data_IF_505894936174
#
_entry.id   IF_505894936174
#
_cell.length_a   1.000
_cell.length_b   1.000
_cell.length_c   1.000
_cell.angle_alpha   90.00
_cell.angle_beta   90.00
_cell.angle_gamma   90.00
#
_symmetry.space_group_name_H-M   'P 1'
#
loop_
_entity.id
_entity.type
_entity.pdbx_description
1 polymer ?
#
# COMPACT_ATOMS: atom_id res chain seq x y z
N UNK A 1 -1.48 12.78 -19.56
CA UNK A 1 -1.03 13.14 -17.65
C UNK A 1 -2.29 13.95 -17.40
N UNK A 2 -2.63 13.64 -16.24
CA UNK A 2 -3.33 14.69 -15.51
C UNK A 2 -2.32 14.66 -14.28
N UNK A 3 -2.54 15.27 -13.04
CA UNK A 3 -1.68 15.62 -12.45
C UNK A 3 -1.24 14.32 -11.46
N UNK A 4 -2.20 13.99 -10.95
CA UNK A 4 -2.70 12.23 -10.10
C UNK A 4 -1.69 11.30 -10.91
N UNK A 5 -1.63 11.18 -11.87
CA UNK A 5 -1.45 9.91 -13.32
C UNK A 5 0.34 10.24 -12.95
N UNK A 6 0.77 11.63 -12.82
CA UNK A 6 2.47 12.61 -12.70
C UNK A 6 3.05 11.50 -11.32
N UNK A 7 2.10 11.99 -9.97
CA UNK A 7 2.28 11.16 -9.07
C UNK A 7 2.86 10.12 -9.24
N UNK A 8 1.92 9.27 -9.79
CA UNK A 8 1.86 7.57 -9.39
C UNK A 8 3.28 7.12 -10.50
N UNK A 9 3.37 8.20 -11.51
CA UNK A 9 4.38 7.80 -12.41
C UNK A 9 5.86 7.81 -11.67
N UNK A 10 6.14 9.35 -11.42
CA UNK A 10 7.22 9.78 -10.60
C UNK A 10 7.76 8.71 -9.09
N UNK A 11 6.88 8.54 -8.36
CA UNK A 11 6.91 7.46 -7.31
C UNK A 11 7.29 5.80 -7.73
N UNK A 12 6.85 5.44 -9.02
CA UNK A 12 7.21 4.64 -9.42
C UNK A 12 9.27 4.11 -9.89
N UNK A 13 8.97 5.47 -10.44
CA UNK A 13 10.33 5.65 -10.81
C UNK A 13 11.62 5.72 -9.74
N UNK A 14 11.14 6.01 -8.29
CA UNK A 14 12.41 6.51 -7.71
C UNK A 14 13.03 5.37 -7.12
N UNK A 15 12.56 4.13 -7.27
CA UNK A 15 13.34 2.53 -6.89
C UNK A 15 14.20 2.03 -8.20
N UNK A 16 14.23 3.25 -9.70
CA UNK A 16 15.07 2.46 -10.51
C UNK A 16 15.95 4.13 -11.12
N UNK A 17 15.77 5.54 -10.68
CA UNK A 17 16.14 6.24 -11.45
C UNK A 17 17.12 7.13 -10.84
N UNK A 18 18.68 6.61 -11.70
CA UNK A 18 19.93 7.61 -11.02
C UNK A 18 20.15 8.73 -11.51
N UNK A 19 18.86 9.20 -12.66
CA UNK A 19 19.18 10.17 -12.83
C UNK A 19 18.35 11.09 -13.78
N UNK A 20 18.20 12.28 -13.63
CA UNK A 20 17.23 13.42 -14.72
C UNK A 20 16.70 12.61 -15.73
N UNK A 21 18.06 13.01 -16.51
CA UNK A 21 17.89 12.15 -18.35
C UNK A 21 17.41 10.98 -18.16
N UNK A 22 17.31 10.12 -17.40
CA UNK A 22 16.34 8.52 -17.43
C UNK A 22 14.93 8.92 -17.03
N UNK A 23 14.35 9.99 -17.07
CA UNK A 23 12.91 10.19 -16.52
C UNK A 23 12.22 10.03 -18.18
N UNK A 24 11.28 9.17 -18.30
CA UNK A 24 10.28 8.87 -19.21
C UNK A 24 9.71 10.65 -19.88
N UNK A 25 9.61 10.70 -21.13
CA UNK A 25 9.26 12.29 -22.01
C UNK A 25 8.03 12.69 -21.82
N UNK A 26 7.33 11.91 -21.37
CA UNK A 26 5.75 12.07 -20.94
C UNK A 26 6.29 13.06 -19.34
N UNK A 27 6.73 12.83 -18.42
CA UNK A 27 6.81 13.34 -17.24
C UNK A 27 7.05 14.94 -17.05
N UNK A 28 8.58 14.28 -18.27
CA UNK A 28 9.44 15.97 -18.18
C UNK A 28 8.62 17.16 -19.11
N UNK A 29 7.73 16.42 -20.05
CA UNK A 29 6.59 17.37 -20.80
C UNK A 29 5.92 18.06 -19.47
N UNK A 30 4.81 17.48 -19.33
CA UNK A 30 4.06 17.28 -17.85
C UNK A 30 4.61 18.55 -17.08
N UNK A 31 5.96 17.82 -16.80
CA UNK A 31 6.49 19.27 -15.32
C UNK A 31 6.67 20.13 -16.17
N UNK A 32 6.98 20.61 -17.29
CA UNK A 32 7.20 21.40 -17.75
C UNK A 32 5.97 22.67 -18.42
N UNK A 33 4.83 21.57 -17.83
CA UNK A 33 3.85 22.74 -18.41
C UNK A 33 2.54 23.10 -17.35
N UNK A 34 3.42 22.06 -15.91
CA UNK A 34 2.61 22.56 -14.66
C UNK A 34 3.77 22.59 -13.26
N UNK A 35 3.20 24.54 -13.13
CA UNK A 35 3.98 24.50 -12.14
C UNK A 35 4.46 23.69 -10.57
N UNK A 36 3.16 23.19 -10.28
CA UNK A 36 3.34 22.43 -9.37
C UNK A 36 3.94 21.06 -8.87
N UNK A 37 3.41 20.48 -10.25
CA UNK A 37 4.61 19.14 -10.53
C UNK A 37 5.64 19.18 -11.02
N UNK A 38 6.44 20.49 -11.16
CA UNK A 38 7.57 20.49 -11.25
C UNK A 38 7.92 20.99 -9.96
N UNK A 39 7.64 21.49 -9.26
CA UNK A 39 7.87 21.98 -7.83
C UNK A 39 7.71 20.36 -7.41
N UNK A 40 6.71 19.60 -6.78
CA UNK A 40 7.28 18.95 -6.52
C UNK A 40 9.01 17.40 -7.18
N UNK A 41 8.74 17.58 -8.25
CA UNK A 41 9.83 16.80 -8.90
C UNK A 41 11.64 17.37 -8.71
N UNK A 42 10.95 18.88 -8.34
CA UNK A 42 12.94 19.48 -8.12
C UNK A 42 12.80 19.30 -6.55
N UNK A 43 11.70 18.76 -6.02
CA UNK A 43 12.12 18.86 -3.99
C UNK A 43 12.57 17.38 -4.33
N UNK A 44 11.81 16.56 -5.18
CA UNK A 44 12.48 15.13 -4.53
C UNK A 44 13.25 14.51 -5.46
N UNK A 45 14.00 15.11 -6.33
CA UNK A 45 15.60 15.50 -6.84
C UNK A 45 16.52 15.92 -5.95
N UNK A 46 15.85 16.75 -5.42
CA UNK A 46 17.38 17.47 -4.24
C UNK A 46 17.12 16.68 -2.88
N UNK A 47 16.18 15.85 -2.42
CA UNK A 47 15.93 14.97 -1.49
C UNK A 47 16.91 13.97 -1.64
N UNK A 48 16.46 13.23 -3.30
CA UNK A 48 17.77 12.27 -3.61
C UNK A 48 19.06 12.56 -3.75
N UNK A 49 19.02 13.71 -3.86
CA UNK A 49 20.87 14.55 -4.33
C UNK A 49 21.42 14.33 -2.60
N UNK A 50 20.48 14.49 -1.52
CA UNK A 50 21.01 14.61 -0.57
C UNK A 50 21.41 13.14 0.59
N UNK A 51 20.78 12.20 -0.30
CA UNK A 51 20.77 10.66 -0.23
C UNK A 51 21.59 10.18 -0.67
N UNK A 52 22.49 10.78 -1.55
CA UNK A 52 23.63 10.25 -2.67
C UNK A 52 25.05 10.44 -2.03
N UNK A 53 24.91 11.50 -1.18
CA UNK A 53 26.09 12.20 -0.62
C UNK A 53 26.73 11.28 0.15
N UNK A 54 27.79 10.98 0.32
CA UNK A 54 28.62 9.75 0.61
C UNK A 54 28.65 9.74 2.35
N UNK A 55 27.96 8.27 3.32
CA UNK A 55 28.41 8.67 4.29
C UNK A 55 29.18 8.91 5.47
N UNK A 56 30.19 9.32 5.47
CA UNK A 56 31.55 9.69 5.39
C UNK A 56 31.41 11.03 6.53
N UNK A 57 30.81 12.25 6.31
CA UNK A 57 29.90 13.20 6.47
C UNK A 57 28.98 13.53 7.09
N UNK A 58 27.86 12.64 6.91
CA UNK A 58 26.50 13.06 7.19
C UNK A 58 26.20 12.41 8.65
N UNK A 59 26.75 11.38 9.08
CA UNK A 59 26.23 10.33 10.15
C UNK A 59 25.53 10.86 11.31
N UNK A 60 26.08 11.93 11.92
CA UNK A 60 26.02 12.41 13.15
C UNK A 60 24.85 13.36 13.40
N UNK A 61 24.14 14.21 12.48
CA UNK A 61 23.39 15.05 12.24
C UNK A 61 21.93 14.80 11.38
N UNK A 62 22.00 14.15 10.43
CA UNK A 62 20.77 14.08 9.35
C UNK A 62 20.19 12.80 10.07
N UNK A 63 20.29 12.04 11.08
CA UNK A 63 19.53 10.94 11.67
C UNK A 63 19.05 11.80 12.38
N UNK A 64 19.57 13.12 13.49
CA UNK A 64 18.15 13.77 14.33
C UNK A 64 17.58 14.72 13.21
N UNK A 65 17.77 15.48 12.35
CA UNK A 65 16.93 16.37 11.48
C UNK A 65 16.04 15.88 11.03
N UNK A 66 16.29 14.11 10.40
CA UNK A 66 15.36 13.69 9.62
C UNK A 66 14.35 12.92 11.04
N UNK A 67 14.74 12.58 12.04
CA UNK A 67 13.87 12.65 13.24
C UNK A 67 13.31 13.36 13.72
N UNK A 68 13.70 14.21 13.45
CA UNK A 68 12.68 15.87 14.23
C UNK A 68 11.38 16.13 12.78
N UNK A 69 12.23 16.12 11.84
CA UNK A 69 11.29 16.12 10.40
C UNK A 69 10.12 15.06 9.96
N UNK A 70 10.31 14.17 10.52
CA UNK A 70 9.36 12.44 10.46
C UNK A 70 8.21 12.76 11.09
N UNK A 71 8.45 13.62 12.64
CA UNK A 71 7.75 13.71 13.47
C UNK A 71 6.45 14.72 13.00
N UNK A 72 6.76 15.63 12.35
CA UNK A 72 6.30 16.76 11.58
C UNK A 72 5.39 16.18 9.98
N UNK A 73 6.04 15.59 9.45
CA UNK A 73 5.95 15.04 8.25
C UNK A 73 4.28 14.12 8.49
N UNK A 74 3.49 14.93 7.22
CA UNK A 74 2.38 14.23 6.94
C UNK A 74 2.33 12.78 7.00
N UNK A 75 2.12 11.85 7.84
CA UNK A 75 2.04 10.23 7.72
C UNK A 75 1.61 9.99 6.70
N UNK A 76 2.42 8.98 6.19
CA UNK A 76 2.43 8.40 4.58
C UNK A 76 0.89 7.70 4.53
N UNK A 77 0.22 8.14 3.88
CA UNK A 77 -0.84 7.40 3.21
C UNK A 77 -0.88 6.26 2.61
N UNK A 78 -1.10 5.21 3.28
CA UNK A 78 -1.32 4.03 3.07
C UNK A 78 -1.85 3.51 1.52
N UNK A 79 -0.95 3.26 0.54
CA UNK A 79 -0.85 3.42 -0.87
C UNK A 79 -1.71 2.45 -1.22
N UNK A 80 -2.68 1.92 -0.67
CA UNK A 80 -3.45 0.59 -1.15
C UNK A 80 -4.76 0.80 -0.97
N UNK A 81 -5.63 1.36 -2.14
CA UNK A 81 -7.05 1.66 -2.22
C UNK A 81 -7.81 0.90 -1.54
N UNK A 82 -9.11 1.05 -1.06
CA UNK A 82 -9.92 0.21 -0.49
C UNK A 82 -10.42 -1.07 -1.41
N UNK A 83 -10.62 -0.66 -2.39
CA UNK A 83 -10.68 -1.34 -3.66
C UNK A 83 -9.90 -2.67 -4.08
N UNK A 84 -8.83 -2.34 -3.67
CA UNK A 84 -7.47 -4.14 -3.84
C UNK A 84 -7.75 -4.81 -2.39
N UNK A 85 -8.06 -4.35 -1.16
CA UNK A 85 -8.47 -4.76 -0.07
C UNK A 85 -9.70 -6.01 -0.49
N UNK A 86 -10.87 -4.84 -0.69
CA UNK A 86 -12.24 -6.05 -1.12
C UNK A 86 -12.15 -7.00 -2.30
N UNK A 87 -11.68 -6.38 -3.07
CA UNK A 87 -11.01 -7.52 -4.25
C UNK A 87 -10.48 -8.93 -3.50
N UNK A 88 -8.80 -8.83 -2.83
CA UNK A 88 -8.63 -9.96 -2.16
C UNK A 88 -8.94 -10.36 -1.18
N UNK A 89 -10.02 -10.61 -0.47
CA UNK A 89 -11.21 -10.59 0.12
C UNK A 89 -12.22 -11.38 0.03
N UNK A 90 -12.80 -10.66 -2.03
CA UNK A 90 -13.62 -11.89 -2.30
C UNK A 90 -12.69 -12.82 -2.92
N UNK A 91 -11.40 -13.21 -3.32
CA UNK A 91 -10.55 -13.90 -3.69
C UNK A 91 -10.27 -15.08 -2.84
N UNK A 92 -10.40 -14.57 -1.54
CA UNK A 92 -9.81 -15.03 -0.42
C UNK A 92 -11.45 -15.93 -0.06
N UNK A 93 -12.21 -15.30 -0.16
CA UNK A 93 -13.93 -15.98 0.16
C UNK A 93 -14.45 -16.92 -1.12
N UNK A 94 -14.00 -16.58 -2.39
CA UNK A 94 -13.92 -17.53 -3.24
C UNK A 94 -13.11 -18.76 -3.23
N UNK A 95 -11.99 -18.93 -2.82
CA UNK A 95 -11.22 -19.64 -2.77
C UNK A 95 -11.75 -20.75 -1.42
N UNK A 96 -11.94 -20.41 -0.08
CA UNK A 96 -12.82 -20.61 0.46
C UNK A 96 -14.23 -21.53 0.44
N UNK A 97 -14.84 -21.17 -0.74
CA UNK A 97 -15.97 -21.92 -1.14
C UNK A 97 -15.95 -22.42 -2.05
N UNK A 98 -14.73 -22.17 -3.39
CA UNK A 98 -14.53 -23.61 -4.12
C UNK A 98 -13.64 -24.49 -3.54
N UNK A 99 -13.05 -24.64 -2.99
CA UNK A 99 -11.85 -25.27 -2.31
C UNK A 99 -12.56 -26.56 -2.05
N UNK A 100 -13.71 -26.62 -1.22
CA UNK A 100 -14.52 -28.34 -1.28
C UNK A 100 -15.28 -28.66 -2.64
N UNK A 101 -15.33 -27.92 -3.54
CA UNK A 101 -15.81 -28.46 -5.45
C UNK A 101 -14.93 -29.28 -5.91
N UNK A 102 -13.38 -29.10 -5.35
CA UNK A 102 -11.98 -29.59 -6.31
C UNK A 102 -11.87 -30.77 -6.12
N UNK A 103 -11.67 -31.46 -7.32
CA UNK A 103 -11.63 -33.13 -6.79
C UNK A 103 -10.58 -33.34 -6.08
N UNK A 104 -9.92 -33.02 -6.02
CA UNK A 104 -8.40 -33.38 -5.79
C UNK A 104 -9.02 -33.09 -3.72
N UNK A 105 -9.69 -32.30 -3.13
CA UNK A 105 -10.31 -32.14 -1.45
C UNK A 105 -11.22 -33.43 -1.85
N UNK A 106 -11.84 -33.78 -3.05
CA UNK A 106 -12.79 -34.81 -2.68
C UNK A 106 -11.95 -36.12 -2.38
N UNK A 107 -10.56 -36.25 -3.14
CA UNK A 107 -9.74 -37.32 -3.10
C UNK A 107 -9.67 -37.74 -1.89
N UNK A 108 -8.40 -36.26 -1.04
CA UNK A 108 -8.53 -36.71 0.16
C UNK A 108 -9.54 -36.99 1.40
N UNK A 109 -10.85 -36.22 1.22
CA UNK A 109 -11.79 -36.51 1.76
C UNK A 109 -11.94 -38.15 1.95
N UNK A 110 -11.48 -38.92 1.03
CA UNK A 110 -12.15 -40.29 0.66
C UNK A 110 -10.98 -41.19 1.38
N UNK A 111 -9.68 -40.32 1.39
CA UNK A 111 -8.50 -41.07 2.54
C UNK A 111 -8.31 -40.74 3.55
N UNK A 112 -8.58 -39.60 4.14
CA UNK A 112 -8.14 -39.12 5.20
C UNK A 112 -9.90 -38.80 6.19
N UNK A 113 -10.90 -38.99 5.47
CA UNK A 113 -12.02 -38.78 6.40
C UNK A 113 -12.43 -37.52 7.00
N UNK A 114 -13.16 -37.68 7.80
CA UNK A 114 -13.56 -36.45 8.64
C UNK A 114 -12.32 -35.85 9.35
N UNK A 115 -11.55 -36.79 9.79
CA UNK A 115 -10.01 -36.15 10.43
C UNK A 115 -9.34 -35.19 9.75
N UNK A 116 -9.39 -34.75 8.52
CA UNK A 116 -9.20 -33.94 7.44
C UNK A 116 -9.71 -32.84 7.74
N UNK A 117 -11.17 -32.89 7.34
CA UNK A 117 -12.03 -31.50 7.01
C UNK A 117 -11.95 -30.63 8.59
N UNK A 118 -11.43 -30.76 9.80
CA UNK A 118 -11.39 -30.44 11.26
C UNK A 118 -10.53 -29.18 11.00
N UNK A 119 -9.11 -29.73 11.06
CA UNK A 119 -7.68 -29.20 10.94
C UNK A 119 -7.90 -27.64 9.67
N UNK A 120 -8.45 -28.57 8.07
CA UNK A 120 -8.63 -27.48 6.91
C UNK A 120 -9.83 -26.49 7.30
N UNK A 121 -10.64 -26.69 7.91
CA UNK A 121 -11.40 -25.89 8.22
C UNK A 121 -11.16 -24.61 9.24
N UNK A 122 -10.34 -25.20 9.98
CA UNK A 122 -9.67 -24.32 11.63
C UNK A 122 -8.91 -23.57 10.62
N UNK A 123 -7.77 -24.14 10.13
CA UNK A 123 -6.76 -22.94 9.14
C UNK A 123 -7.85 -21.72 8.47
N UNK A 124 -8.53 -22.68 7.24
CA UNK A 124 -8.76 -21.19 6.97
C UNK A 124 -10.01 -20.50 7.34
N UNK A 125 -10.57 -20.96 8.33
CA UNK A 125 -11.20 -19.58 9.45
C UNK A 125 -10.34 -18.78 9.97
N UNK A 126 -9.29 -19.31 10.40
CA UNK A 126 -8.06 -19.09 11.26
C UNK A 126 -7.33 -17.29 10.07
N UNK A 127 -7.39 -17.78 9.06
CA UNK A 127 -6.54 -17.23 7.88
C UNK A 127 -7.62 -16.34 7.29
N UNK A 128 -9.01 -16.33 7.48
CA UNK A 128 -10.03 -15.23 7.10
C UNK A 128 -10.06 -14.54 8.18
N UNK A 129 -10.18 -14.51 9.48
CA UNK A 129 -9.99 -13.94 10.81
C UNK A 129 -8.85 -13.24 11.13
N UNK A 130 -8.01 -13.04 10.45
CA UNK A 130 -6.77 -12.56 10.37
C UNK A 130 -6.43 -11.66 9.68
N UNK A 131 -6.85 -11.99 8.23
CA UNK A 131 -6.85 -11.19 7.45
C UNK A 131 -8.12 -10.14 7.54
N UNK A 132 -9.41 -10.38 8.26
CA UNK A 132 -10.23 -9.18 8.83
C UNK A 132 -9.95 -8.30 9.77
N UNK A 133 -8.86 -8.63 10.81
CA UNK A 133 -8.44 -8.07 11.64
C UNK A 133 -7.43 -6.91 11.03
N UNK A 134 -6.57 -7.87 9.98
CA UNK A 134 -5.70 -6.73 9.42
C UNK A 134 -6.48 -5.36 8.60
N UNK A 135 -7.47 -6.14 7.81
CA UNK A 135 -8.49 -5.44 6.91
C UNK A 135 -9.29 -4.21 7.89
N UNK A 136 -9.36 -4.52 8.96
CA UNK A 136 -10.28 -3.36 9.78
C UNK A 136 -9.25 -2.52 10.75
N UNK A 137 -8.19 -3.30 11.05
CA UNK A 137 -7.10 -2.63 11.36
C UNK A 137 -6.63 -1.13 10.80
N UNK A 138 -6.39 -1.53 9.66
CA UNK A 138 -5.58 -0.53 8.09
C UNK A 138 -7.14 0.41 8.11
N UNK A 139 -8.32 0.26 8.33
CA UNK A 139 -9.07 1.13 8.00
C UNK A 139 -10.16 1.66 9.21
N UNK A 140 -9.51 1.67 10.42
CA UNK A 140 -10.22 2.17 11.49
C UNK A 140 -10.43 3.24 10.95
N UNK A 141 -9.27 4.27 11.03
CA UNK A 141 -9.18 5.61 10.60
C UNK A 141 -10.38 6.21 9.77
N UNK A 142 -10.21 5.66 8.65
CA UNK A 142 -11.58 5.92 7.85
C UNK A 142 -12.49 5.33 7.83
N UNK A 143 -13.03 4.69 8.77
CA UNK A 143 -14.67 4.00 9.51
C UNK A 143 -14.64 5.07 10.84
N UNK A 144 -13.63 5.63 11.48
CA UNK A 144 -13.52 6.36 12.62
C UNK A 144 -14.09 7.93 12.20
N UNK A 145 -13.47 8.46 10.67
CA UNK A 145 -14.06 10.02 10.24
C UNK A 145 -15.39 9.75 9.74
N UNK A 146 -15.86 8.41 8.86
CA UNK A 146 -17.16 8.22 8.20
C UNK A 146 -18.39 8.04 9.55
N UNK A 147 -18.18 7.59 10.40
CA UNK A 147 -19.03 7.65 12.11
C UNK A 147 -19.40 8.81 12.32
N UNK A 148 -18.00 9.52 12.52
CA UNK A 148 -17.94 10.56 13.10
C UNK A 148 -18.78 11.71 12.38
N UNK A 149 -18.94 11.74 10.72
CA UNK A 149 -19.61 12.30 10.01
C UNK A 149 -21.21 12.21 10.12
N UNK A 150 -21.63 10.63 10.07
CA UNK A 150 -22.76 10.35 10.46
C UNK A 150 -23.31 10.31 11.50
N UNK A 151 -22.63 10.59 12.77
CA UNK A 151 -23.36 11.66 14.05
C UNK A 151 -23.57 12.92 13.82
N UNK A 152 -22.45 13.63 13.47
CA UNK A 152 -22.88 14.89 12.81
C UNK A 152 -24.21 15.19 12.02
N UNK A 153 -24.60 14.11 11.02
CA UNK A 153 -26.03 14.46 10.69
C UNK A 153 -27.27 14.20 11.04
N UNK A 154 -27.59 13.90 12.20
CA UNK A 154 -28.71 13.29 13.15
C UNK A 154 -28.38 14.07 14.50
N UNK A 155 -27.32 15.35 14.60
CA UNK A 155 -27.84 16.32 15.77
C UNK A 155 -27.92 17.59 15.16
#
# INVERSE_FOLDING_TARGET
MNCVDFLVALDALDAQAGSLSALPIAIRHHAAGCPDCRLVLERQARALALCRLSPISLQKDICQRVMTGVLFAPRPQPVMPLRNWLAAGIVLLAAAMVSPLLHDYRLLQADYGNSFIIPLTLVLGAAISLYMLVFVGSHLRDFSTIWRRWLSSHR
#
